data_IF_920064386830
#
_entry.id   IF_920064386830
#
_cell.length_a   1.000
_cell.length_b   1.000
_cell.length_c   1.000
_cell.angle_alpha   90.00
_cell.angle_beta   90.00
_cell.angle_gamma   90.00
#
_symmetry.space_group_name_H-M   'P 1'
#
loop_
_entity.id
_entity.type
_entity.pdbx_description
1 polymer ?
#
# COMPACT_ATOMS: atom_id res chain seq x y z
N UNK A 1 -37.33 -17.83 -55.04
CA UNK A 1 -36.32 -18.87 -54.97
C UNK A 1 -34.54 -18.21 -55.19
N UNK A 2 -34.36 -17.27 -54.09
CA UNK A 2 -33.34 -16.22 -54.35
C UNK A 2 -32.40 -16.60 -52.89
N UNK A 3 -32.98 -17.34 -52.42
CA UNK A 3 -31.99 -17.87 -50.96
C UNK A 3 -30.99 -18.73 -50.91
N UNK A 4 -31.23 -20.04 -52.25
CA UNK A 4 -29.97 -20.81 -52.71
C UNK A 4 -28.25 -20.33 -53.46
N UNK A 5 -28.72 -19.90 -54.27
CA UNK A 5 -27.41 -18.48 -54.70
C UNK A 5 -26.54 -17.97 -53.97
N UNK A 6 -27.36 -17.34 -52.62
CA UNK A 6 -26.60 -16.97 -51.82
C UNK A 6 -25.68 -17.89 -51.09
N UNK A 7 -26.37 -18.93 -50.62
CA UNK A 7 -25.50 -19.94 -50.15
C UNK A 7 -24.26 -20.36 -51.02
N UNK A 8 -24.62 -20.85 -52.11
CA UNK A 8 -23.73 -21.40 -52.98
C UNK A 8 -22.72 -20.37 -53.50
N UNK A 9 -22.65 -18.89 -53.12
CA UNK A 9 -21.25 -18.04 -53.29
C UNK A 9 -21.09 -18.28 -52.12
N UNK A 10 -21.47 -18.09 -50.87
CA UNK A 10 -20.75 -18.25 -49.75
C UNK A 10 -19.80 -19.53 -49.92
N UNK A 11 -20.22 -20.15 -50.62
CA UNK A 11 -18.91 -21.65 -50.09
C UNK A 11 -18.55 -21.53 -50.80
N UNK A 12 -18.26 -20.51 -52.46
CA UNK A 12 -17.52 -21.27 -52.95
C UNK A 12 -15.97 -19.86 -52.93
N UNK A 13 -16.97 -18.81 -52.02
CA UNK A 13 -15.88 -17.98 -51.33
C UNK A 13 -14.46 -18.50 -50.62
N UNK A 14 -15.63 -19.35 -49.59
CA UNK A 14 -14.90 -20.02 -48.38
C UNK A 14 -13.55 -21.18 -49.06
N UNK A 15 -14.10 -22.04 -49.94
CA UNK A 15 -12.95 -23.40 -50.11
C UNK A 15 -11.36 -22.38 -50.56
N UNK A 16 -11.33 -21.73 -51.02
CA UNK A 16 -10.32 -20.82 -51.07
C UNK A 16 -9.41 -20.14 -50.28
N UNK A 17 -10.19 -19.72 -49.33
CA UNK A 17 -9.53 -19.45 -47.86
C UNK A 17 -8.63 -20.73 -47.00
N UNK A 18 -9.63 -21.85 -47.67
CA UNK A 18 -8.60 -23.22 -46.38
C UNK A 18 -7.49 -23.72 -47.14
N UNK A 19 -7.42 -23.19 -48.54
CA UNK A 19 -6.83 -24.15 -49.35
C UNK A 19 -5.17 -23.65 -49.05
N UNK A 20 -5.31 -22.18 -48.93
CA UNK A 20 -4.35 -21.52 -49.15
C UNK A 20 -3.29 -21.30 -47.43
N UNK A 21 -3.76 -22.54 -46.47
CA UNK A 21 -2.88 -22.73 -45.38
C UNK A 21 -2.26 -23.62 -45.26
N UNK A 22 -1.86 -24.17 -46.23
CA UNK A 22 -0.78 -25.70 -46.38
C UNK A 22 0.62 -25.16 -47.34
N UNK A 23 0.84 -24.25 -47.38
CA UNK A 23 1.82 -23.70 -47.88
C UNK A 23 3.09 -22.54 -47.17
N UNK A 24 3.06 -22.99 -45.36
CA UNK A 24 4.18 -22.08 -44.68
C UNK A 24 5.41 -22.40 -45.74
N UNK A 25 6.41 -21.54 -46.44
CA UNK A 25 7.65 -21.93 -47.08
C UNK A 25 8.90 -21.91 -46.10
N UNK A 26 9.00 -23.21 -45.76
CA UNK A 26 10.33 -23.48 -44.96
C UNK A 26 9.94 -24.94 -43.82
N UNK A 27 9.46 -25.67 -43.82
CA UNK A 27 9.58 -27.14 -43.33
C UNK A 27 10.48 -27.70 -44.29
N UNK A 28 11.25 -28.13 -44.45
CA UNK A 28 12.00 -29.23 -45.12
C UNK A 28 12.35 -29.49 -43.52
N UNK A 29 11.91 -31.16 -43.62
CA UNK A 29 12.00 -32.10 -42.64
C UNK A 29 13.71 -32.54 -42.31
N UNK A 30 14.69 -32.09 -42.77
CA UNK A 30 16.31 -32.12 -42.90
C UNK A 30 16.99 -31.10 -42.44
N UNK A 31 16.86 -30.83 -40.94
CA UNK A 31 17.89 -29.50 -40.52
C UNK A 31 18.59 -30.13 -39.37
N UNK A 32 19.35 -31.21 -40.35
CA UNK A 32 20.82 -31.40 -38.68
C UNK A 32 21.43 -30.22 -38.00
N UNK A 33 21.13 -30.45 -36.39
CA UNK A 33 20.94 -29.63 -35.81
C UNK A 33 22.93 -29.58 -35.62
N UNK A 34 23.27 -28.30 -36.22
CA UNK A 34 24.71 -27.85 -35.90
C UNK A 34 24.75 -27.26 -34.95
N UNK A 35 25.28 -27.23 -34.31
CA UNK A 35 25.64 -26.73 -32.22
C UNK A 35 26.52 -25.24 -32.99
N UNK A 36 25.31 -24.33 -32.58
CA UNK A 36 26.38 -22.96 -33.69
C UNK A 36 27.86 -22.64 -31.90
N UNK A 37 28.36 -22.30 -33.04
CA UNK A 37 29.70 -22.45 -31.99
C UNK A 37 29.74 -20.82 -31.28
N UNK A 38 29.42 -20.81 -30.26
CA UNK A 38 29.51 -19.50 -29.74
C UNK A 38 30.70 -18.42 -30.11
N UNK A 39 30.56 -17.56 -30.71
CA UNK A 39 31.75 -16.55 -30.92
C UNK A 39 32.13 -15.55 -29.11
N UNK A 40 33.19 -16.24 -28.99
CA UNK A 40 33.72 -15.33 -27.50
C UNK A 40 33.03 -13.84 -27.67
N UNK A 41 32.40 -13.39 -26.28
CA UNK A 41 32.01 -12.20 -26.22
C UNK A 41 33.17 -11.40 -26.30
N UNK A 42 33.10 -10.17 -27.51
CA UNK A 42 34.50 -9.36 -27.51
C UNK A 42 34.73 -8.27 -25.82
N UNK A 43 35.76 -8.28 -25.34
CA UNK A 43 35.31 -7.45 -23.90
C UNK A 43 34.96 -6.10 -24.51
N UNK A 44 33.68 -5.63 -23.41
CA UNK A 44 33.40 -4.38 -23.78
C UNK A 44 34.71 -3.15 -23.68
N UNK A 45 34.26 -2.41 -24.84
CA UNK A 45 35.68 -1.60 -23.89
C UNK A 45 35.09 -0.69 -23.38
N UNK A 46 35.24 -0.53 -21.84
CA UNK A 46 34.77 0.48 -20.80
C UNK A 46 35.68 1.94 -21.45
N UNK A 47 34.84 2.89 -21.63
CA UNK A 47 34.99 4.14 -21.96
C UNK A 47 35.56 5.02 -20.51
N UNK A 48 37.14 4.81 -20.03
CA UNK A 48 37.25 5.25 -18.60
C UNK A 48 36.81 6.64 -18.61
N UNK A 49 37.19 7.56 -20.02
CA UNK A 49 36.80 8.89 -20.01
C UNK A 49 35.96 9.45 -19.96
N UNK A 50 34.66 9.03 -19.86
CA UNK A 50 33.37 9.40 -19.70
C UNK A 50 32.98 8.77 -18.68
N UNK A 51 33.03 7.86 -17.63
CA UNK A 51 33.08 7.54 -16.24
C UNK A 51 33.87 8.68 -15.52
N UNK A 52 34.83 9.32 -16.20
CA UNK A 52 35.73 10.05 -15.14
C UNK A 52 34.68 11.59 -14.71
N UNK A 53 34.39 11.78 -16.28
CA UNK A 53 33.38 13.61 -16.66
C UNK A 53 32.18 13.09 -15.53
N UNK A 54 31.55 11.95 -15.57
CA UNK A 54 30.20 11.56 -15.09
C UNK A 54 30.79 11.58 -13.15
N UNK A 55 31.85 10.95 -13.15
CA UNK A 55 32.35 11.28 -11.83
C UNK A 55 32.11 12.52 -11.04
N UNK A 56 32.87 13.81 -11.74
CA UNK A 56 33.47 14.66 -11.32
C UNK A 56 31.93 15.64 -11.39
N UNK A 57 31.19 15.40 -12.05
CA UNK A 57 29.22 15.85 -12.41
C UNK A 57 28.54 15.47 -11.27
N UNK A 58 28.48 14.16 -10.85
CA UNK A 58 28.03 13.49 -9.34
C UNK A 58 28.67 14.53 -8.44
N UNK A 59 29.70 14.48 -7.98
CA UNK A 59 30.55 15.66 -6.82
C UNK A 59 30.16 16.60 -6.98
N UNK A 60 30.14 17.45 -8.17
CA UNK A 60 29.66 19.15 -8.31
C UNK A 60 28.35 19.04 -7.96
N UNK A 61 27.14 17.79 -8.64
CA UNK A 61 25.50 17.61 -7.63
C UNK A 61 25.42 17.72 -6.07
N UNK A 62 26.30 16.58 -5.82
CA UNK A 62 26.55 17.25 -3.87
C UNK A 62 27.22 18.07 -3.46
N UNK A 63 28.30 18.58 -4.36
CA UNK A 63 29.00 19.63 -3.46
C UNK A 63 27.84 21.01 -3.32
N UNK A 64 26.79 21.48 -3.45
CA UNK A 64 26.03 22.35 -3.84
C UNK A 64 25.32 22.13 -2.57
N UNK A 65 24.57 20.82 -2.29
CA UNK A 65 23.47 20.85 -1.09
C UNK A 65 23.42 19.67 -0.24
N UNK A 66 24.45 19.45 0.13
CA UNK A 66 24.66 18.85 1.71
C UNK A 66 24.22 19.86 2.62
N UNK A 67 22.71 20.40 3.11
CA UNK A 67 22.55 20.39 4.18
C UNK A 67 22.10 19.59 5.16
N UNK A 68 23.08 19.59 6.29
CA UNK A 68 22.73 18.43 7.49
C UNK A 68 21.07 19.10 8.06
N UNK A 69 20.27 17.88 8.07
CA UNK A 69 19.31 17.70 8.81
C UNK A 69 19.39 18.66 10.02
N UNK A 70 19.00 19.47 10.48
CA UNK A 70 19.16 19.30 11.82
C UNK A 70 17.95 19.19 12.46
N UNK A 71 17.94 18.31 13.12
CA UNK A 71 16.78 17.00 13.33
C UNK A 71 17.27 17.36 15.41
N UNK A 72 16.12 18.43 15.57
CA UNK A 72 15.78 18.74 17.41
C UNK A 72 14.81 17.66 17.56
N UNK A 73 14.89 16.46 18.32
CA UNK A 73 14.40 15.68 18.82
C UNK A 73 13.41 16.61 19.80
N UNK A 74 11.94 16.58 19.28
CA UNK A 74 10.76 17.45 20.49
C UNK A 74 10.74 16.52 21.70
N UNK A 75 11.25 14.92 21.49
CA UNK A 75 11.10 14.27 22.64
C UNK A 75 12.25 13.17 22.54
N UNK A 76 12.61 12.84 24.24
CA UNK A 76 13.83 11.74 24.12
C UNK A 76 13.28 10.71 23.45
N UNK A 77 14.51 10.24 22.33
CA UNK A 77 14.63 9.14 21.70
C UNK A 77 14.87 8.13 23.07
N UNK A 78 15.46 8.25 23.57
CA UNK A 78 15.74 7.22 24.73
C UNK A 78 15.24 7.36 26.24
N UNK A 79 13.76 7.90 25.91
CA UNK A 79 12.65 7.67 26.65
C UNK A 79 12.52 6.34 27.18
N UNK A 80 12.36 5.86 28.36
CA UNK A 80 11.77 4.61 28.24
C UNK A 80 10.51 4.13 28.17
N UNK A 81 9.88 3.06 26.95
CA UNK A 81 8.33 3.14 27.08
C UNK A 81 7.68 3.12 28.46
N UNK A 82 8.17 2.78 29.56
CA UNK A 82 7.88 2.74 31.24
C UNK A 82 7.29 3.94 31.27
N UNK A 83 8.48 4.65 31.70
CA UNK A 83 8.46 6.37 31.49
C UNK A 83 6.95 6.88 31.04
N UNK A 84 7.02 6.39 29.98
CA UNK A 84 5.68 6.85 29.05
C UNK A 84 4.79 6.81 29.31
N UNK A 85 4.59 5.38 29.63
CA UNK A 85 3.45 4.77 30.36
C UNK A 85 3.05 5.28 31.47
N UNK A 86 3.74 5.56 32.68
CA UNK A 86 3.95 6.23 33.91
C UNK A 86 2.99 7.61 33.20
N UNK A 87 3.80 8.22 32.88
CA UNK A 87 3.26 9.50 32.19
C UNK A 87 1.69 9.53 31.91
N UNK A 88 1.42 8.65 31.10
CA UNK A 88 0.11 8.29 30.08
C UNK A 88 -1.03 8.00 31.66
N UNK A 89 -0.23 7.25 32.61
CA UNK A 89 -1.25 6.97 33.61
C UNK A 89 -1.86 8.17 35.06
N UNK A 90 -0.24 9.13 34.61
CA UNK A 90 -1.07 10.50 35.38
C UNK A 90 -1.49 11.30 34.99
N UNK A 91 -1.57 11.49 33.15
CA UNK A 91 -2.46 12.00 32.51
C UNK A 91 -3.78 11.44 32.58
N UNK A 92 -3.96 10.81 32.85
CA UNK A 92 -5.23 9.24 32.84
C UNK A 92 -5.49 10.13 34.02
N UNK A 93 -4.56 9.88 35.28
CA UNK A 93 -5.58 10.61 36.54
C UNK A 93 -5.96 11.65 36.53
N UNK A 94 -5.43 12.81 35.36
CA UNK A 94 -6.35 14.19 35.86
C UNK A 94 -7.63 13.98 34.49
N UNK A 95 -8.57 12.72 34.31
CA UNK A 95 -9.41 12.37 33.21
C UNK A 95 -10.48 13.06 34.71
N UNK A 96 -11.12 13.84 33.79
CA UNK A 96 -12.05 14.51 34.63
C UNK A 96 -13.21 14.01 34.79
N UNK A 97 -13.40 12.94 35.15
CA UNK A 97 -14.59 11.84 35.38
C UNK A 97 -14.97 12.14 37.04
N UNK A 98 -15.71 12.71 37.21
CA UNK A 98 -16.02 13.23 38.72
C UNK A 98 -16.39 11.37 39.39
N UNK A 99 -16.87 10.65 39.04
CA UNK A 99 -17.39 9.35 39.41
C UNK A 99 -15.78 8.48 39.68
N UNK A 100 -14.68 8.73 38.70
CA UNK A 100 -13.84 7.98 39.68
C UNK A 100 -13.46 7.43 40.51
N UNK A 101 -13.70 8.02 41.58
CA UNK A 101 -13.00 8.10 42.77
C UNK A 101 -14.21 7.78 43.88
N UNK A 102 -15.80 8.08 42.90
CA UNK A 102 -16.49 7.41 43.62
C UNK A 102 -16.63 5.97 43.88
N UNK A 103 -17.19 5.09 44.87
CA UNK A 103 -17.37 3.82 45.69
C UNK A 103 -18.32 3.36 44.72
N UNK A 104 -18.82 2.41 44.11
CA UNK A 104 -20.10 1.85 43.75
C UNK A 104 -21.19 1.95 44.99
N UNK A 105 -20.60 1.35 45.86
CA UNK A 105 -21.66 1.36 47.07
C UNK A 105 -22.30 2.64 47.44
N UNK A 106 -22.00 3.95 47.06
CA UNK A 106 -22.46 5.26 46.91
C UNK A 106 -23.49 5.96 45.84
N UNK A 107 -23.12 4.94 44.20
CA UNK A 107 -23.89 5.43 43.24
C UNK A 107 -24.89 4.58 42.91
N UNK A 108 -25.92 5.53 43.23
CA UNK A 108 -27.34 4.90 42.53
C UNK A 108 -28.00 5.21 41.28
N UNK A 109 -28.18 4.26 40.91
CA UNK A 109 -29.53 4.66 39.47
C UNK A 109 -30.72 5.27 39.81
N UNK A 110 -30.91 6.87 39.49
CA UNK A 110 -32.19 7.41 39.30
C UNK A 110 -32.96 6.65 38.50
N UNK A 111 -32.71 6.37 37.00
CA UNK A 111 -33.39 6.00 36.01
C UNK A 111 -32.92 5.97 35.28
N UNK A 112 -33.41 6.14 33.95
CA UNK A 112 -32.64 6.35 32.24
C UNK A 112 -33.15 7.49 31.32
N UNK A 113 -32.74 7.96 30.69
CA UNK A 113 -33.79 8.66 29.44
C UNK A 113 -33.35 8.09 28.28
N UNK A 114 -34.10 8.27 27.55
CA UNK A 114 -33.84 7.83 26.03
C UNK A 114 -34.46 8.80 24.55
N UNK A 115 -33.29 9.11 24.07
CA UNK A 115 -33.26 9.63 23.02
C UNK A 115 -32.57 9.58 21.90
N UNK A 116 -32.63 10.79 21.09
CA UNK A 116 -31.83 10.12 19.65
C UNK A 116 -30.40 10.20 19.69
N UNK A 117 -29.65 10.92 21.12
CA UNK A 117 -28.50 10.26 21.61
C UNK A 117 -28.08 8.90 22.05
N UNK A 118 -29.36 8.04 22.21
CA UNK A 118 -28.96 6.42 23.15
C UNK A 118 -30.13 7.04 24.33
N UNK A 119 -29.72 5.29 24.84
CA UNK A 119 -29.90 5.69 26.36
C UNK A 119 -28.78 6.22 27.30
N UNK A 120 -29.35 6.95 28.07
CA UNK A 120 -28.35 8.11 29.32
C UNK A 120 -28.76 7.21 30.98
N UNK A 121 -27.74 7.16 31.84
CA UNK A 121 -28.19 6.58 32.66
C UNK A 121 -28.05 7.60 33.53
N UNK A 122 -29.30 8.17 34.54
CA UNK A 122 -28.72 8.97 35.14
C UNK A 122 -28.30 8.51 36.84
N UNK A 123 -27.64 8.41 37.12
CA UNK A 123 -26.84 8.42 38.48
C UNK A 123 -27.18 9.73 39.67
N UNK A 124 -27.15 8.88 40.79
CA UNK A 124 -26.95 9.91 42.19
C UNK A 124 -25.94 9.52 42.83
N UNK A 125 -24.85 10.35 42.91
CA UNK A 125 -23.45 10.08 43.70
C UNK A 125 -23.23 10.89 44.82
N UNK A 126 -23.47 10.85 45.53
CA UNK A 126 -23.14 11.94 47.17
C UNK A 126 -23.85 13.02 46.79
N UNK A 127 -25.22 13.11 47.19
CA UNK A 127 -26.06 14.06 46.72
C UNK A 127 -26.25 14.84 45.16
N UNK A 128 -24.99 14.80 44.32
CA UNK A 128 -25.13 15.16 42.85
C UNK A 128 -25.35 14.09 41.80
N UNK A 129 -26.18 14.34 40.92
CA UNK A 129 -27.14 14.01 39.89
C UNK A 129 -26.12 14.22 38.47
N UNK A 130 -25.71 12.74 38.02
CA UNK A 130 -24.70 12.58 36.94
C UNK A 130 -25.77 11.86 35.48
N UNK A 131 -24.77 12.17 34.35
CA UNK A 131 -25.19 11.58 33.43
C UNK A 131 -24.75 11.23 32.47
N UNK A 132 -24.73 9.67 32.80
CA UNK A 132 -23.63 8.95 32.42
C UNK A 132 -23.92 8.27 30.75
N UNK A 133 -22.95 7.91 29.81
CA UNK A 133 -23.33 6.67 28.48
C UNK A 133 -22.58 6.00 28.84
N UNK A 134 -22.96 4.82 27.77
CA UNK A 134 -21.67 3.62 28.07
C UNK A 134 -20.55 4.16 27.02
N UNK A 135 -19.41 3.24 27.65
CA UNK A 135 -18.03 4.06 27.14
C UNK A 135 -17.47 4.97 27.47
#
# INVERSE_FOLDING_TARGET
MLNKYFVYCFILLIVPLFAACDMIPGFSEKTEFTPRKEEPVKPVKVDVSNIKEQGKELKRLFADKYVPLEYTFQKNPFRSVVEIYKESQLEEGASANPLRNVTLEKISLVGTLQGDVGVIGVLNAEGNTYYVKTG
#
